data_IF_942368444338
#
_entry.id   IF_942368444338
#
_cell.length_a   1.000
_cell.length_b   1.000
_cell.length_c   1.000
_cell.angle_alpha   90.00
_cell.angle_beta   90.00
_cell.angle_gamma   90.00
#
_symmetry.space_group_name_H-M   'P 1'
#
loop_
_entity.id
_entity.type
_entity.pdbx_description
1 polymer ?
#
# COMPACT_ATOMS: atom_id res chain seq x y z
N UNK A 1 16.85 -37.50 -21.85
CA UNK A 1 16.47 -35.81 -22.40
C UNK A 1 16.37 -35.71 -21.08
N UNK A 2 17.18 -34.61 -20.13
CA UNK A 2 17.78 -34.35 -19.03
C UNK A 2 16.93 -32.79 -18.70
N UNK A 3 15.61 -33.22 -17.53
CA UNK A 3 14.96 -32.41 -17.35
C UNK A 3 15.54 -31.20 -16.27
N UNK A 4 15.65 -30.30 -17.23
CA UNK A 4 16.73 -29.20 -16.48
C UNK A 4 15.88 -28.73 -14.76
N UNK A 5 16.32 -28.70 -14.02
CA UNK A 5 15.69 -28.63 -12.88
C UNK A 5 16.38 -27.31 -12.39
N UNK A 6 15.16 -26.50 -12.64
CA UNK A 6 15.55 -24.89 -12.52
C UNK A 6 15.17 -24.82 -11.24
N UNK A 7 16.32 -24.21 -10.39
CA UNK A 7 16.37 -23.01 -9.24
C UNK A 7 15.08 -22.87 -8.72
N UNK A 8 14.19 -23.06 -7.92
CA UNK A 8 13.13 -22.13 -7.49
C UNK A 8 13.31 -20.83 -7.49
N UNK A 9 12.96 -19.76 -7.61
CA UNK A 9 13.30 -18.58 -7.21
C UNK A 9 12.79 -18.12 -6.21
N UNK A 10 13.89 -17.21 -5.74
CA UNK A 10 13.96 -16.69 -4.50
C UNK A 10 14.00 -15.47 -4.70
N UNK A 11 12.65 -15.12 -4.18
CA UNK A 11 12.21 -13.56 -3.80
C UNK A 11 11.77 -12.80 -2.67
N UNK A 12 12.73 -11.41 -2.03
CA UNK A 12 12.38 -10.76 -0.53
C UNK A 12 11.16 -9.89 -0.86
N UNK A 13 9.73 -10.69 0.28
CA UNK A 13 8.53 -9.99 0.09
C UNK A 13 8.56 -9.07 1.02
N UNK A 14 8.14 -7.79 1.41
CA UNK A 14 7.88 -6.82 2.59
C UNK A 14 6.26 -7.28 3.09
N UNK A 15 6.79 -7.88 4.32
CA UNK A 15 6.23 -8.53 5.14
C UNK A 15 5.35 -7.27 5.96
N UNK A 16 6.14 -6.11 6.84
CA UNK A 16 5.49 -5.60 7.60
C UNK A 16 6.22 -3.57 7.50
N UNK A 17 5.27 -3.07 7.29
CA UNK A 17 5.70 -1.88 7.28
C UNK A 17 5.37 -0.78 8.75
N UNK A 18 6.34 -0.04 8.95
CA UNK A 18 5.89 0.49 10.27
C UNK A 18 5.92 2.12 9.81
N UNK A 19 4.83 2.92 10.73
CA UNK A 19 4.95 4.36 10.79
C UNK A 19 3.19 4.95 10.28
N UNK A 20 3.43 6.30 9.90
CA UNK A 20 2.52 7.12 8.65
C UNK A 20 2.72 8.46 8.34
N UNK A 21 2.31 8.50 6.85
CA UNK A 21 2.76 9.75 6.58
C UNK A 21 1.43 10.70 6.96
N UNK A 22 2.09 11.63 7.98
CA UNK A 22 1.52 12.95 8.38
C UNK A 22 0.95 13.98 7.24
N UNK A 23 1.60 13.83 6.58
CA UNK A 23 2.15 14.95 5.91
C UNK A 23 0.82 14.73 4.33
N UNK A 24 0.28 13.79 4.34
CA UNK A 24 -0.79 13.55 3.40
C UNK A 24 -2.18 13.93 4.25
N UNK A 25 -2.83 14.34 3.45
CA UNK A 25 -4.00 14.60 3.63
C UNK A 25 -4.99 13.40 3.44
N UNK A 26 -6.20 13.29 4.49
CA UNK A 26 -6.96 12.04 4.75
C UNK A 26 -6.03 10.94 4.40
N UNK A 27 -5.05 10.97 5.62
CA UNK A 27 -3.87 9.53 5.67
C UNK A 27 -4.69 8.52 6.48
N UNK A 28 -5.52 8.55 6.94
CA UNK A 28 -6.04 7.18 7.47
C UNK A 28 -7.68 6.76 7.41
N UNK A 29 -8.01 5.67 6.86
CA UNK A 29 -9.01 5.32 6.37
C UNK A 29 -9.98 4.18 7.48
N UNK A 30 -11.09 4.09 7.53
CA UNK A 30 -11.36 2.69 8.00
C UNK A 30 -11.55 1.77 6.84
N UNK A 31 -12.09 0.75 6.47
CA UNK A 31 -12.97 0.10 5.57
C UNK A 31 -14.27 -0.63 6.45
N UNK A 32 -15.54 -1.11 5.36
CA UNK A 32 -16.47 -1.75 6.40
C UNK A 32 -16.10 -2.92 6.90
N UNK A 33 -14.94 -3.81 6.67
CA UNK A 33 -14.56 -5.33 7.19
C UNK A 33 -13.34 -4.24 8.53
N UNK A 34 -12.71 -5.33 9.08
CA UNK A 34 -11.65 -5.43 10.10
C UNK A 34 -10.38 -4.71 9.87
N UNK A 35 -10.27 -3.72 8.28
CA UNK A 35 -9.25 -3.44 7.67
C UNK A 35 -9.14 -1.74 7.76
N UNK A 36 -7.70 -1.26 8.23
CA UNK A 36 -7.31 0.27 7.91
C UNK A 36 -6.66 0.56 7.11
N UNK A 37 -6.57 1.51 6.57
CA UNK A 37 -5.58 2.21 5.29
C UNK A 37 -5.20 3.00 5.49
N UNK A 38 -3.84 2.98 5.40
CA UNK A 38 -2.65 4.58 5.83
C UNK A 38 -1.59 4.19 4.84
N UNK A 39 -1.19 5.33 4.58
CA UNK A 39 0.13 5.44 3.87
C UNK A 39 0.86 5.65 4.42
N UNK A 40 2.41 4.58 4.09
CA UNK A 40 3.82 4.21 5.26
C UNK A 40 4.71 4.53 3.78
N UNK A 41 5.72 5.14 4.11
CA UNK A 41 6.90 5.29 3.43
C UNK A 41 6.47 5.42 1.63
N UNK A 42 6.44 4.77 0.75
CA UNK A 42 6.47 4.49 -0.74
C UNK A 42 5.25 3.92 -1.01
N UNK A 43 4.34 3.53 0.23
CA UNK A 43 3.53 2.36 0.03
C UNK A 43 2.04 2.89 0.61
N UNK A 44 0.67 2.48 -0.13
CA UNK A 44 -0.30 2.49 1.27
C UNK A 44 -0.47 0.94 1.62
N UNK A 45 -0.61 1.26 2.93
CA UNK A 45 -0.82 -0.41 3.65
C UNK A 45 -2.49 -0.59 3.64
N UNK A 46 -2.58 -1.69 3.69
CA UNK A 46 -3.66 -2.29 3.77
C UNK A 46 -3.67 -3.54 5.06
N UNK A 47 -4.29 -2.65 6.31
CA UNK A 47 -3.40 -3.40 7.45
C UNK A 47 -5.27 -3.79 8.29
N UNK A 48 -5.14 -5.82 8.37
CA UNK A 48 -6.28 -6.07 9.25
C UNK A 48 -5.51 -6.27 10.44
N UNK A 49 -6.24 -5.47 11.43
CA UNK A 49 -5.66 -5.44 12.55
C UNK A 49 -5.74 -6.26 13.46
N UNK A 50 -7.10 -6.80 13.18
CA UNK A 50 -7.55 -8.27 14.04
C UNK A 50 -6.44 -9.53 13.80
N UNK A 51 -5.72 -10.12 12.04
CA UNK A 51 -4.99 -10.93 12.02
C UNK A 51 -3.53 -10.56 11.84
N UNK A 52 -2.97 -9.23 12.18
CA UNK A 52 -1.79 -8.43 11.86
C UNK A 52 -1.45 -8.42 10.84
N UNK A 53 -2.10 -8.51 9.64
CA UNK A 53 -1.82 -9.15 8.24
C UNK A 53 -1.82 -7.86 7.38
N UNK A 54 -0.48 -7.34 6.66
CA UNK A 54 -0.34 -6.18 6.12
C UNK A 54 -0.12 -6.94 4.05
N UNK A 55 -0.59 -5.65 3.35
CA UNK A 55 -0.96 -5.83 1.81
C UNK A 55 -0.30 -4.71 1.76
N UNK A 56 -0.01 -4.20 0.46
CA UNK A 56 0.65 -3.12 0.38
C UNK A 56 0.42 -2.50 -1.18
N UNK A 57 -0.15 -1.62 -1.21
CA UNK A 57 -0.37 -0.67 -2.89
C UNK A 57 1.02 0.01 -2.57
N UNK A 58 1.83 0.03 -3.81
CA UNK A 58 3.22 0.60 -4.05
C UNK A 58 2.88 2.05 -5.15
N UNK A 59 3.38 3.15 -3.83
CA UNK A 59 2.91 4.74 -5.20
C UNK A 59 3.63 4.26 -6.26
N UNK A 60 3.56 5.47 -7.37
CA UNK A 60 4.31 5.35 -8.64
C UNK A 60 6.09 6.16 -8.17
N UNK A 61 6.61 5.48 -9.06
CA UNK A 61 7.74 6.28 -8.95
C UNK A 61 8.24 7.89 -9.23
N UNK A 62 9.20 8.26 -8.20
CA UNK A 62 8.96 9.89 -8.38
C UNK A 62 7.45 11.07 -8.51
N UNK A 63 6.86 10.07 -7.70
CA UNK A 63 5.40 10.63 -7.09
C UNK A 63 5.39 10.64 -5.66
N UNK A 64 4.64 12.25 -5.27
CA UNK A 64 3.99 12.52 -4.04
C UNK A 64 2.84 12.73 -3.87
N UNK A 65 2.04 11.41 -2.92
CA UNK A 65 0.85 11.18 -2.85
C UNK A 65 0.25 12.39 -1.86
N UNK A 66 -0.62 13.27 -2.13
CA UNK A 66 -1.51 14.58 -1.36
C UNK A 66 -2.48 14.06 -0.56
N UNK A 67 -3.14 13.58 -0.93
CA UNK A 67 -4.44 13.24 -0.95
C UNK A 67 -4.79 11.82 -0.92
N UNK A 68 -5.85 11.50 0.20
CA UNK A 68 -6.11 10.11 -0.18
C UNK A 68 -7.78 10.12 0.23
N UNK A 69 -9.04 9.65 -0.40
CA UNK A 69 -10.14 10.18 -0.20
C UNK A 69 -10.52 8.26 -0.44
N UNK A 70 -11.75 7.92 0.14
CA UNK A 70 -12.60 6.70 0.02
C UNK A 70 -14.01 6.78 -0.31
N UNK A 71 -14.75 6.16 -1.20
CA UNK A 71 -15.86 6.60 -1.57
C UNK A 71 -17.04 6.45 -0.48
N UNK A 72 -18.38 6.73 -0.24
CA UNK A 72 -19.11 6.81 0.65
C UNK A 72 -19.51 5.55 1.25
N UNK A 73 -19.47 4.35 0.18
CA UNK A 73 -20.21 3.02 0.23
C UNK A 73 -18.49 2.12 0.47
N UNK A 74 -17.13 2.63 0.93
CA UNK A 74 -15.91 2.33 1.20
C UNK A 74 -15.51 1.10 0.11
N UNK A 75 -16.00 1.30 -1.33
CA UNK A 75 -15.80 0.28 -2.41
C UNK A 75 -14.21 0.85 -3.08
N UNK A 76 -14.16 2.32 -3.20
CA UNK A 76 -13.13 2.42 -3.71
C UNK A 76 -12.27 3.67 -3.06
N UNK A 77 -10.81 3.82 -3.37
CA UNK A 77 -9.91 4.70 -3.01
C UNK A 77 -9.25 5.54 -3.71
N UNK A 78 -9.22 6.76 -3.78
CA UNK A 78 -8.48 7.30 -4.90
C UNK A 78 -7.55 8.31 -3.81
N UNK A 79 -6.40 8.24 -4.81
CA UNK A 79 -5.09 9.13 -4.21
C UNK A 79 -4.37 10.09 -5.35
N UNK A 80 -4.59 11.42 -4.61
CA UNK A 80 -4.40 12.53 -5.84
C UNK A 80 -2.72 12.26 -5.91
N UNK A 81 -1.65 12.75 -6.59
CA UNK A 81 -0.62 12.86 -6.55
C UNK A 81 0.13 14.00 -7.44
N UNK A 82 1.45 13.93 -6.89
CA UNK A 82 1.74 14.88 -8.06
C UNK A 82 3.23 14.29 -7.87
N UNK A 83 3.75 14.25 -9.24
CA UNK A 83 4.48 13.86 -9.95
C UNK A 83 5.67 14.76 -9.60
N UNK A 84 6.84 14.62 -9.50
CA UNK A 84 8.28 15.80 -9.29
C UNK A 84 8.85 15.85 -10.86
N UNK A 85 8.68 15.28 -11.40
CA UNK A 85 9.13 15.19 -13.13
C UNK A 85 9.23 16.77 -13.09
N UNK A 86 10.42 16.98 -13.25
CA UNK A 86 11.15 18.42 -13.96
C UNK A 86 11.29 18.13 -15.69
#
# INVERSE_FOLDING_TARGET
MEKANRSKQISIVPKNAYGLRTDIMGNVHFTLKQEIIYPVAGVLAFHDFVTNKQKFLRFPQNSHPERIVISPNRKFIAVAERTNDK
#
